data_IF_314022874520
#
_entry.id   IF_314022874520
#
_cell.length_a   1.000
_cell.length_b   1.000
_cell.length_c   1.000
_cell.angle_alpha   90.00
_cell.angle_beta   90.00
_cell.angle_gamma   90.00
#
_symmetry.space_group_name_H-M   'P 1'
#
loop_
_entity.id
_entity.type
_entity.pdbx_description
1 polymer ?
#
# COMPACT_ATOMS: atom_id res chain seq x y z
N UNK A 1 -10.00 7.69 12.21
CA UNK A 1 -9.14 6.52 11.49
C UNK A 1 -9.77 6.60 10.15
N UNK A 2 -8.54 6.89 9.46
CA UNK A 2 -8.45 6.55 7.86
C UNK A 2 -8.04 5.86 7.08
N UNK A 3 -8.63 4.86 6.21
CA UNK A 3 -7.78 4.28 5.16
C UNK A 3 -7.11 4.82 4.19
N UNK A 4 -6.56 3.86 3.51
CA UNK A 4 -6.10 4.47 1.65
C UNK A 4 -5.91 3.10 1.26
N UNK A 5 -6.73 3.07 0.07
CA UNK A 5 -6.88 1.76 -0.83
C UNK A 5 -6.38 1.42 -2.12
N UNK A 6 -5.07 1.01 -2.43
CA UNK A 6 -4.33 1.18 -4.15
C UNK A 6 -4.22 -0.45 -4.19
N UNK A 7 -5.20 -0.08 -5.85
CA UNK A 7 -5.35 -1.16 -6.68
C UNK A 7 -3.69 -1.18 -7.45
N UNK A 8 -2.93 -2.09 -7.80
CA UNK A 8 -2.24 -2.56 -8.89
C UNK A 8 -2.66 -3.23 -9.72
N UNK A 9 -2.00 -2.95 -11.08
CA UNK A 9 -3.51 -4.23 -11.90
C UNK A 9 -1.54 -4.49 -12.85
N UNK A 10 -1.85 -5.20 -13.69
CA UNK A 10 -0.85 -5.75 -14.23
C UNK A 10 0.96 -6.23 -13.82
N UNK A 11 0.65 -6.65 -12.53
CA UNK A 11 1.88 -7.09 -11.68
C UNK A 11 2.05 -8.36 -11.94
N UNK A 12 3.62 -8.56 -12.37
CA UNK A 12 4.36 -9.50 -13.19
C UNK A 12 4.55 -10.81 -12.05
N UNK A 13 5.07 -10.40 -11.12
CA UNK A 13 5.60 -11.16 -9.76
C UNK A 13 4.52 -11.05 -8.73
N UNK A 14 3.41 -11.01 -8.47
CA UNK A 14 3.13 -10.78 -6.98
C UNK A 14 4.13 -11.73 -5.68
N UNK A 15 4.67 -12.85 -5.89
CA UNK A 15 5.31 -13.29 -4.72
C UNK A 15 6.43 -12.32 -4.55
N UNK A 16 7.55 -12.09 -5.44
CA UNK A 16 8.38 -11.05 -5.19
C UNK A 16 7.66 -9.71 -5.04
N UNK A 17 6.85 -8.64 -5.65
CA UNK A 17 6.69 -7.70 -4.97
C UNK A 17 6.16 -7.72 -3.34
N UNK A 18 4.84 -9.28 -3.30
CA UNK A 18 4.94 -9.14 -1.55
C UNK A 18 5.96 -9.37 -1.17
N UNK A 19 7.25 -10.35 -1.28
CA UNK A 19 8.02 -10.16 -0.15
C UNK A 19 9.31 -8.98 -0.23
N UNK A 20 8.90 -8.13 -1.13
CA UNK A 20 10.13 -7.03 -0.88
C UNK A 20 8.74 -5.87 -0.13
N UNK A 21 7.83 -5.47 -0.50
CA UNK A 21 6.63 -4.70 0.58
C UNK A 21 6.74 -5.27 1.92
N UNK A 22 7.33 -6.68 1.68
CA UNK A 22 7.35 -6.82 3.46
C UNK A 22 8.65 -6.90 3.68
N UNK A 23 9.42 -7.30 4.00
CA UNK A 23 10.98 -6.80 3.88
C UNK A 23 11.97 -5.39 3.91
N UNK A 24 11.34 -4.64 2.91
CA UNK A 24 11.58 -2.96 2.48
C UNK A 24 10.78 -2.21 2.83
N UNK A 25 9.41 -1.98 2.57
CA UNK A 25 8.05 -1.02 2.85
C UNK A 25 7.33 -1.11 3.81
N UNK A 26 7.19 -2.49 4.50
CA UNK A 26 5.97 -2.40 5.95
C UNK A 26 7.54 -1.91 7.04
N UNK A 27 8.61 -2.05 7.07
CA UNK A 27 9.25 -1.16 8.03
C UNK A 27 9.02 0.49 8.29
N UNK A 28 9.02 0.31 6.78
CA UNK A 28 9.04 2.25 6.60
C UNK A 28 7.72 2.61 6.59
N UNK A 29 6.87 2.14 6.61
CA UNK A 29 4.93 2.12 6.47
C UNK A 29 5.29 2.64 8.28
N UNK A 30 5.34 1.30 9.06
CA UNK A 30 5.13 1.25 10.27
C UNK A 30 6.08 2.77 11.31
N UNK A 31 6.97 3.36 10.82
CA UNK A 31 7.41 4.50 10.99
C UNK A 31 6.49 5.79 10.99
N UNK A 32 5.26 5.39 10.67
CA UNK A 32 4.41 6.96 10.51
C UNK A 32 3.44 6.63 11.22
N UNK A 33 3.63 8.08 12.11
CA UNK A 33 2.57 8.05 12.78
C UNK A 33 1.20 7.83 12.54
N UNK A 34 0.58 7.19 13.86
CA UNK A 34 -0.55 6.29 13.84
C UNK A 34 -0.62 5.77 12.63
N UNK A 35 -0.63 4.87 12.55
CA UNK A 35 -0.53 3.20 12.09
C UNK A 35 -0.61 2.04 12.58
N UNK A 36 -1.93 1.79 12.08
CA UNK A 36 -2.73 0.81 12.74
C UNK A 36 -3.13 -0.52 12.13
N UNK A 37 -3.13 -0.45 10.99
CA UNK A 37 -2.86 -1.54 10.07
C UNK A 37 -2.54 -1.29 8.58
N UNK A 38 -1.64 -2.65 8.16
CA UNK A 38 -1.79 -2.58 6.77
C UNK A 38 -1.81 -4.01 6.11
N UNK A 39 -2.53 -4.05 4.64
CA UNK A 39 -2.35 -5.28 4.62
C UNK A 39 -2.36 -4.88 2.73
N UNK A 40 -1.42 -6.61 2.60
CA UNK A 40 -0.93 -6.42 0.90
C UNK A 40 -1.65 -8.10 0.22
N UNK A 41 -2.52 -8.02 -0.71
CA UNK A 41 -3.40 -8.57 -0.71
C UNK A 41 -3.42 -9.05 -2.66
N UNK A 42 -2.89 -10.42 -2.83
CA UNK A 42 -2.93 -11.40 -4.02
C UNK A 42 -4.47 -10.95 -4.34
N UNK A 43 -4.53 -10.84 -5.64
CA UNK A 43 -6.58 -10.83 -5.91
C UNK A 43 -5.96 -11.37 -7.15
N UNK A 44 -5.13 -12.10 -7.73
CA UNK A 44 -5.41 -12.64 -8.51
C UNK A 44 -4.80 -12.21 -10.38
N UNK A 45 -5.09 -13.24 -11.10
CA UNK A 45 -4.67 -12.40 -12.42
C UNK A 45 -3.67 -10.77 -12.86
N UNK A 46 -2.64 -11.15 -11.68
CA UNK A 46 -1.94 -9.89 -12.12
C UNK A 46 -2.57 -8.70 -11.37
N UNK A 47 -3.20 -9.05 -9.95
CA UNK A 47 -4.00 -8.03 -9.82
C UNK A 47 -3.37 -7.91 -8.03
N UNK A 48 -2.57 -6.85 -7.48
CA UNK A 48 -2.40 -6.51 -5.75
C UNK A 48 -3.77 -5.62 -5.27
N UNK A 49 -3.65 -5.65 -3.96
CA UNK A 49 -4.08 -4.46 -3.22
C UNK A 49 -3.94 -4.44 -2.14
N UNK A 50 -3.53 -3.16 -2.01
CA UNK A 50 -2.68 -2.66 -0.65
C UNK A 50 -3.97 -2.12 0.07
N UNK A 51 -3.90 -2.01 1.85
CA UNK A 51 -4.76 -1.48 2.21
C UNK A 51 -4.15 -0.90 3.24
N UNK A 52 -4.01 0.71 3.52
CA UNK A 52 -3.34 0.90 5.01
C UNK A 52 -4.91 1.54 5.51
N UNK A 53 -4.12 1.17 7.28
CA UNK A 53 -5.18 1.84 8.12
C UNK A 53 -4.28 3.10 8.60
N UNK A 54 -4.57 3.83 9.50
CA UNK A 54 -4.10 4.63 10.01
C UNK A 54 -5.19 6.06 10.87
N UNK A 55 -4.90 6.34 12.38
CA UNK A 55 -5.08 6.88 13.19
C UNK A 55 -6.29 7.99 12.45
N UNK A 56 -5.61 9.29 11.82
CA UNK A 56 -5.88 10.31 10.95
C UNK A 56 -5.44 10.13 9.59
N UNK A 57 -6.16 11.22 8.81
CA UNK A 57 -6.17 11.96 7.14
C UNK A 57 -4.65 11.70 7.03
N UNK A 58 -3.65 12.67 8.22
CA UNK A 58 -2.05 12.92 7.85
C UNK A 58 -1.60 11.61 7.70
N UNK A 59 -1.78 10.79 8.81
CA UNK A 59 -1.19 9.15 8.35
C UNK A 59 -1.07 8.42 6.98
N UNK A 60 -2.10 9.18 6.36
CA UNK A 60 -2.95 8.16 5.20
C UNK A 60 -2.38 8.70 3.90
N UNK A 61 -2.10 10.24 3.85
CA UNK A 61 -1.31 11.23 3.35
C UNK A 61 -0.40 10.89 3.44
N UNK A 62 0.53 10.68 4.55
CA UNK A 62 2.17 10.47 4.68
C UNK A 62 2.45 9.03 3.87
N UNK A 63 1.61 7.98 4.26
CA UNK A 63 1.66 6.63 3.55
C UNK A 63 2.15 6.68 2.39
N UNK A 64 0.87 7.43 1.54
CA UNK A 64 0.98 7.65 0.10
C UNK A 64 1.63 8.38 -0.93
N UNK A 65 2.18 9.38 -0.01
CA UNK A 65 3.65 9.97 -0.42
C UNK A 65 4.69 8.71 -0.22
N UNK A 66 5.44 7.72 0.55
CA UNK A 66 5.80 7.03 1.00
C UNK A 66 5.61 5.93 0.05
N UNK A 67 4.61 5.31 -0.32
CA UNK A 67 4.70 4.13 -1.23
C UNK A 67 4.37 4.71 -2.71
N UNK A 68 4.25 5.52 -2.77
CA UNK A 68 5.09 6.39 -4.09
C UNK A 68 6.11 6.64 -4.55
N UNK A 69 6.99 7.10 -3.06
CA UNK A 69 8.46 6.39 -3.17
C UNK A 69 9.11 5.21 -3.58
N UNK A 70 8.30 4.67 -2.80
CA UNK A 70 8.87 2.80 -2.66
C UNK A 70 8.54 2.44 -4.11
N UNK A 71 7.22 2.39 -4.53
CA UNK A 71 7.44 2.00 -5.98
C UNK A 71 8.16 2.01 -7.00
N UNK A 72 7.91 3.62 -7.27
CA UNK A 72 9.21 4.52 -8.14
C UNK A 72 10.43 3.57 -7.98
N UNK A 73 10.76 3.69 -6.92
CA UNK A 73 12.16 3.19 -6.59
C UNK A 73 12.69 1.84 -6.37
N UNK A 74 12.10 0.93 -6.04
CA UNK A 74 12.25 -0.41 -5.84
C UNK A 74 10.76 -1.40 -6.27
N UNK A 75 10.12 -1.25 -6.92
CA UNK A 75 8.83 -1.66 -7.54
C UNK A 75 8.78 -1.69 -8.74
N UNK A 76 9.00 -0.57 -9.64
CA UNK A 76 8.63 -0.09 -10.18
C UNK A 76 8.76 -1.60 -12.21
N UNK A 77 9.75 -1.95 -11.80
CA UNK A 77 9.75 -3.40 -12.77
C UNK A 77 8.91 -4.42 -12.21
N UNK A 78 8.27 -4.12 -11.42
CA UNK A 78 7.21 -5.32 -11.05
C UNK A 78 5.74 -4.87 -11.31
N UNK A 79 5.61 -3.37 -10.71
CA UNK A 79 4.18 -2.45 -10.79
C UNK A 79 3.87 -1.84 -12.30
N UNK A 80 3.84 -1.94 -13.28
CA UNK A 80 4.18 -1.66 -14.72
C UNK A 80 3.12 -0.10 -14.99
N UNK A 81 2.12 -0.25 -14.22
CA UNK A 81 0.74 0.34 -14.26
C UNK A 81 0.77 1.45 -13.06
N UNK A 82 -0.01 2.66 -12.95
CA UNK A 82 -0.12 3.63 -11.94
C UNK A 82 -1.04 2.76 -11.33
N UNK A 83 -1.10 2.96 -9.78
CA UNK A 83 -1.74 2.44 -8.92
C UNK A 83 -3.52 3.09 -9.01
N UNK A 84 -4.42 2.66 -9.02
CA UNK A 84 -6.38 3.22 -8.72
C UNK A 84 -5.83 3.51 -7.21
N UNK A 85 -6.35 5.03 -6.40
CA UNK A 85 -5.51 5.14 -5.20
C UNK A 85 -7.43 5.47 -4.30
N UNK A 86 -7.94 5.08 -3.78
CA UNK A 86 -9.22 5.30 -2.96
C UNK A 86 -8.70 5.71 -1.32
N UNK A 87 -8.98 6.99 -0.73
CA UNK A 87 -8.68 6.95 0.45
C UNK A 87 -10.05 7.81 1.01
N UNK A 88 -10.51 7.60 2.57
CA UNK A 88 -11.03 7.64 3.24
C UNK A 88 -11.66 7.77 4.72
N UNK A 89 -12.43 8.39 5.54
CA UNK A 89 -12.66 8.19 7.00
C UNK A 89 -13.20 6.67 7.30
N UNK A 90 -12.69 5.60 7.76
CA UNK A 90 -13.26 4.63 8.46
C UNK A 90 -14.43 4.75 9.06
N UNK A 91 -15.71 4.39 8.62
CA UNK A 91 -17.14 4.15 8.86
C UNK A 91 -17.27 2.92 9.75
N UNK A 92 -16.88 1.68 9.45
CA UNK A 92 -17.01 0.53 10.14
C UNK A 92 -15.71 -0.24 10.36
N UNK A 93 -15.71 -0.54 11.43
CA UNK A 93 -14.44 -1.53 11.88
C UNK A 93 -14.69 -2.15 12.95
N UNK A 94 -13.95 -3.78 13.46
CA UNK A 94 -14.23 -4.71 14.57
C UNK A 94 -12.65 -4.78 14.91
#
# INVERSE_FOLDING_TARGET
>A
MHAVIRRYEGVTDPAEAGRRVNEEFLPLLRQVQGFVAYYFVDAGGGVMVSTGVFEDRAGAEESTARAGGFVRDRLAELLPNPPQVTAGEVVAHS
#
